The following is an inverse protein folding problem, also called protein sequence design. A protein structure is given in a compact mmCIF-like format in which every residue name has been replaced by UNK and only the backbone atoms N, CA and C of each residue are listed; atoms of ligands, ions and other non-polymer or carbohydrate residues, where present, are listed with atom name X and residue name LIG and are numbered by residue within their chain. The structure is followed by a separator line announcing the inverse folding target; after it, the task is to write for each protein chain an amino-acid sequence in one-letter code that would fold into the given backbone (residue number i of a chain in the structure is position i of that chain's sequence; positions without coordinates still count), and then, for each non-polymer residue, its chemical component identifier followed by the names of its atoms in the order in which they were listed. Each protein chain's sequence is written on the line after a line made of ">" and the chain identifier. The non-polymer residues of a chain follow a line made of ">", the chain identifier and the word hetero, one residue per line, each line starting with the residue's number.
data_IF_949842901396
#
_entry.id   IF_949842901396
#
_cell.length_a   1.000
_cell.length_b   1.000
_cell.length_c   1.000
_cell.angle_alpha   90.00
_cell.angle_beta   90.00
_cell.angle_gamma   90.00
#
_symmetry.space_group_name_H-M   'P 1'
#
loop_
_entity.id
_entity.type
_entity.pdbx_description
1 polymer ?
#
# COMPACT_ATOMS: atom_id res chain seq x y z
N UNK A 1 -11.63 40.76 -5.90
CA UNK A 1 -10.78 39.50 -5.75
C UNK A 1 -10.45 40.08 -3.94
N UNK A 2 -10.81 40.06 -3.10
CA UNK A 2 -10.50 40.37 -1.63
C UNK A 2 -9.64 39.53 -1.07
N UNK A 3 -8.29 40.08 -1.14
CA UNK A 3 -7.09 38.90 -0.32
C UNK A 3 -7.61 38.98 1.31
N UNK A 4 -8.25 38.05 1.86
CA UNK A 4 -8.42 37.98 3.29
C UNK A 4 -6.94 37.56 4.13
N UNK A 5 -6.46 38.95 4.53
CA UNK A 5 -5.19 39.03 5.31
C UNK A 5 -5.62 37.90 6.57
N UNK A 6 -5.32 37.10 6.32
CA UNK A 6 -5.36 35.53 7.16
C UNK A 6 -4.37 35.92 8.36
N UNK A 7 -4.33 35.62 9.64
CA UNK A 7 -3.86 36.08 10.30
C UNK A 7 -3.02 34.80 10.66
N UNK A 8 -1.44 34.83 11.33
CA UNK A 8 -0.86 33.72 10.99
C UNK A 8 -1.10 32.50 11.98
N UNK A 9 -2.36 32.22 13.06
CA UNK A 9 -2.71 31.01 13.02
C UNK A 9 -3.89 30.54 12.53
N UNK A 10 -4.65 31.69 11.65
CA UNK A 10 -5.35 31.31 10.55
C UNK A 10 -4.77 30.09 9.51
N UNK A 11 -3.76 30.73 9.23
CA UNK A 11 -2.80 29.80 8.36
C UNK A 11 -2.56 28.73 8.86
N UNK A 12 -2.09 28.64 9.80
CA UNK A 12 -1.47 27.33 10.28
C UNK A 12 -2.64 26.24 10.44
N UNK A 13 -3.77 26.64 10.87
CA UNK A 13 -5.39 25.87 11.46
C UNK A 13 -5.96 25.69 9.80
N UNK A 14 -5.81 26.74 8.34
CA UNK A 14 -5.66 25.95 7.30
C UNK A 14 -4.83 24.81 6.71
N UNK A 15 -3.23 25.06 6.91
CA UNK A 15 -2.71 23.82 6.78
C UNK A 15 -2.49 22.32 7.09
N UNK A 16 -2.37 22.75 8.29
CA UNK A 16 -3.34 22.00 9.32
C UNK A 16 -4.63 20.70 8.63
N UNK A 17 -5.68 21.41 8.68
CA UNK A 17 -6.95 21.25 8.13
C UNK A 17 -6.61 20.55 6.54
N UNK A 18 -5.74 21.20 6.00
CA UNK A 18 -5.51 20.12 4.85
C UNK A 18 -4.84 19.25 4.54
N UNK A 19 -3.89 19.28 5.48
CA UNK A 19 -2.88 17.89 5.75
C UNK A 19 -3.27 17.40 7.36
N UNK A 20 -4.67 16.75 7.64
CA UNK A 20 -4.97 16.05 8.70
C UNK A 20 -3.92 14.79 9.05
N UNK A 21 -3.42 14.00 7.96
CA UNK A 21 -2.86 12.85 8.15
C UNK A 21 -1.57 12.97 8.83
N UNK A 22 -0.76 14.54 8.61
CA UNK A 22 -0.22 14.78 10.16
C UNK A 22 -0.64 14.44 11.25
N UNK A 23 -1.33 15.18 11.58
CA UNK A 23 -1.87 15.08 13.05
C UNK A 23 -2.07 14.14 13.45
N UNK A 24 -2.36 13.11 12.66
CA UNK A 24 -3.06 11.32 12.91
C UNK A 24 -1.75 10.89 12.93
N UNK A 25 -0.35 11.50 12.34
CA UNK A 25 0.29 10.72 12.36
C UNK A 25 1.22 11.02 13.83
N UNK A 26 1.22 12.72 14.03
CA UNK A 26 1.53 12.76 15.34
C UNK A 26 1.42 12.24 16.39
N UNK A 27 -0.11 12.24 16.25
CA UNK A 27 -0.69 11.77 17.76
C UNK A 27 -0.30 10.13 17.85
N UNK A 28 -0.27 9.40 17.15
CA UNK A 28 -0.25 8.08 17.16
C UNK A 28 1.76 7.87 17.42
N UNK A 29 2.09 8.99 16.69
CA UNK A 29 3.79 8.85 17.32
C UNK A 29 4.15 9.38 18.87
N UNK A 30 3.23 10.17 19.27
CA UNK A 30 3.53 10.71 20.55
C UNK A 30 2.95 9.28 21.73
N UNK A 31 1.97 8.64 21.22
CA UNK A 31 1.54 7.28 21.49
C UNK A 31 2.73 6.18 22.09
N UNK A 32 3.12 5.97 20.64
CA UNK A 32 4.53 4.96 20.38
C UNK A 32 5.23 5.52 21.31
N UNK A 33 5.62 7.18 21.59
CA UNK A 33 6.65 7.53 22.16
C UNK A 33 6.75 7.40 23.96
N UNK A 34 5.68 7.32 23.89
CA UNK A 34 5.09 6.92 25.51
C UNK A 34 4.88 5.86 25.99
N UNK A 35 4.52 4.40 24.99
CA UNK A 35 4.21 3.37 25.23
C UNK A 35 5.28 2.52 25.03
N UNK A 36 6.77 2.91 24.05
CA UNK A 36 7.64 2.02 24.13
C UNK A 36 9.27 2.35 24.70
N UNK A 37 8.96 2.93 26.02
CA UNK A 37 10.42 3.33 26.94
C UNK A 37 11.31 4.36 26.28
N UNK A 38 11.07 4.84 25.29
CA UNK A 38 11.85 6.05 24.43
C UNK A 38 11.76 5.64 23.23
N UNK A 39 11.76 6.71 22.37
CA UNK A 39 12.01 7.21 20.67
C UNK A 39 13.76 6.88 20.85
N UNK A 40 13.89 5.52 20.28
CA UNK A 40 15.29 4.91 19.91
C UNK A 40 15.49 5.48 18.31
N UNK A 41 16.36 5.76 17.73
CA UNK A 41 16.94 5.75 16.24
C UNK A 41 16.76 4.76 15.51
N UNK A 42 16.95 3.58 16.31
CA UNK A 42 16.79 2.39 15.65
C UNK A 42 15.30 2.06 16.11
N UNK A 43 14.68 2.41 16.68
CA UNK A 43 13.31 1.55 16.93
C UNK A 43 12.59 2.62 15.78
N UNK A 44 12.93 3.94 15.15
CA UNK A 44 12.39 4.56 14.01
C UNK A 44 12.46 4.18 13.14
N UNK A 45 14.22 4.37 12.90
CA UNK A 45 14.37 2.57 11.17
C UNK A 45 13.83 1.50 11.01
N UNK A 46 13.44 1.24 12.57
CA UNK A 46 12.63 -0.23 12.35
C UNK A 46 10.85 -0.27 11.59
N UNK A 47 10.53 0.73 12.30
CA UNK A 47 9.33 1.33 11.84
C UNK A 47 9.20 1.52 10.14
N UNK A 48 10.64 1.96 9.99
CA UNK A 48 10.56 2.82 8.53
C UNK A 48 10.43 1.46 7.20
N UNK A 49 11.74 1.14 8.01
CA UNK A 49 11.60 -0.47 6.77
C UNK A 49 10.26 -1.74 6.90
N UNK A 50 9.48 -1.61 7.88
CA UNK A 50 8.40 -2.16 7.75
C UNK A 50 7.35 -1.75 7.53
N UNK A 51 7.27 -0.63 7.38
CA UNK A 51 6.21 0.35 6.27
C UNK A 51 6.45 0.20 4.82
N UNK A 52 7.97 -0.16 4.73
CA UNK A 52 7.79 -0.02 3.14
C UNK A 52 7.35 -0.54 2.28
N UNK A 53 7.10 -2.03 2.43
CA UNK A 53 6.06 -2.92 1.80
C UNK A 53 4.54 -2.40 1.65
N UNK A 54 4.22 -2.00 2.78
CA UNK A 54 2.81 -1.60 3.29
C UNK A 54 2.35 -0.60 2.03
N UNK A 55 3.37 0.52 2.58
CA UNK A 55 3.26 1.74 2.05
C UNK A 55 3.42 1.63 0.02
N UNK A 56 4.20 0.98 0.10
CA UNK A 56 4.56 0.97 -1.51
C UNK A 56 2.93 0.08 -2.09
N UNK A 57 2.57 -0.84 -1.75
CA UNK A 57 1.05 -1.48 -2.20
C UNK A 57 0.01 -0.53 -1.88
N UNK A 58 0.40 0.57 -0.59
CA UNK A 58 -0.74 1.49 -0.38
C UNK A 58 -0.47 2.94 -1.05
N UNK A 59 0.32 2.84 -1.84
CA UNK A 59 0.53 3.69 -3.16
C UNK A 59 -0.50 3.53 -4.09
N UNK A 60 -0.25 2.44 -4.83
CA UNK A 60 -1.31 1.43 -5.72
C UNK A 60 -2.53 1.78 -5.06
N UNK A 61 -3.00 1.36 -4.03
CA UNK A 61 -4.38 1.21 -3.21
C UNK A 61 -4.82 2.58 -3.05
N UNK A 62 -4.05 3.48 -2.85
CA UNK A 62 -4.38 5.12 -3.19
C UNK A 62 -4.91 5.68 -4.00
N UNK A 63 -4.35 5.42 -5.40
CA UNK A 63 -4.26 5.54 -6.38
C UNK A 63 -5.80 4.74 -7.44
N UNK A 64 -6.57 3.83 -6.29
CA UNK A 64 -7.83 2.72 -6.93
C UNK A 64 -8.46 3.70 -5.87
N UNK A 65 -7.75 3.99 -4.95
CA UNK A 65 -9.26 4.43 -4.10
C UNK A 65 -10.02 5.79 -4.48
N UNK A 66 -8.53 6.68 -5.05
CA UNK A 66 -8.86 8.24 -5.37
C UNK A 66 -9.82 7.66 -6.75
N UNK A 67 -9.92 6.85 -7.28
CA UNK A 67 -11.43 6.49 -8.50
C UNK A 67 -12.62 5.69 -8.07
N UNK A 68 -12.54 5.91 -6.52
CA UNK A 68 -13.79 5.44 -6.42
C UNK A 68 -14.09 4.09 -5.70
N UNK A 69 -12.78 3.54 -6.08
CA UNK A 69 -12.98 1.58 -6.36
C UNK A 69 -11.78 0.81 -5.26
N UNK A 70 -12.20 -0.33 -5.15
CA UNK A 70 -11.24 -1.22 -3.69
C UNK A 70 -10.23 -2.59 -4.76
N UNK A 71 -9.64 -2.60 -3.91
CA UNK A 71 -9.11 -3.66 -4.56
C UNK A 71 -8.39 -4.38 -3.39
N UNK A 72 -9.66 -5.97 -3.18
CA UNK A 72 -8.95 -6.87 -2.21
C UNK A 72 -8.14 -7.87 -2.89
N UNK A 73 -7.93 -7.83 -3.73
CA UNK A 73 -6.60 -8.79 -4.30
C UNK A 73 -4.99 -8.64 -3.94
N UNK A 74 -5.09 -7.45 -3.11
CA UNK A 74 -3.18 -6.99 -3.35
C UNK A 74 -2.62 -7.95 -2.48
N UNK A 75 -3.31 -8.39 -1.39
CA UNK A 75 -2.59 -9.61 -0.51
C UNK A 75 -2.08 -10.61 -0.84
N UNK A 76 -3.02 -11.22 -1.48
CA UNK A 76 -3.37 -12.42 -2.42
C UNK A 76 -2.33 -12.46 -3.78
N UNK A 77 -2.46 -11.43 -4.45
CA UNK A 77 -1.26 -11.19 -5.67
C UNK A 77 0.26 -11.05 -4.62
N UNK A 78 0.53 -10.30 -3.87
CA UNK A 78 1.96 -10.20 -3.33
C UNK A 78 2.32 -11.65 -2.63
N UNK A 79 1.54 -12.41 -2.33
CA UNK A 79 1.84 -13.69 -1.87
C UNK A 79 1.91 -15.06 -3.62
N UNK A 80 1.15 -14.87 -4.44
CA UNK A 80 1.57 -15.38 -5.50
C UNK A 80 2.82 -14.92 -6.29
N UNK A 81 2.80 -13.61 -6.54
CA UNK A 81 4.12 -12.95 -7.25
C UNK A 81 5.05 -12.91 -6.48
N UNK A 82 5.52 -13.31 -5.23
CA UNK A 82 6.55 -13.24 -4.19
C UNK A 82 6.51 -15.08 -4.36
N UNK A 83 5.84 -15.64 -4.19
CA UNK A 83 6.48 -16.98 -4.23
C UNK A 83 6.77 -17.21 -5.77
N UNK A 84 6.11 -16.75 -7.00
CA UNK A 84 6.60 -17.30 -8.48
C UNK A 84 7.97 -16.19 -8.54
N UNK A 85 8.25 -14.93 -8.17
CA UNK A 85 9.97 -14.49 -7.80
C UNK A 85 10.65 -15.18 -7.51
N UNK A 86 10.11 -15.66 -6.46
CA UNK A 86 11.42 -16.73 -5.61
C UNK A 86 11.92 -18.01 -6.57
N UNK A 87 10.49 -18.68 -7.55
CA UNK A 87 11.03 -19.70 -8.68
C UNK A 87 11.89 -19.02 -9.56
N UNK A 88 11.66 -18.33 -9.75
CA UNK A 88 12.31 -17.24 -11.13
C UNK A 88 13.68 -17.20 -10.64
N UNK A 89 14.23 -16.53 -9.45
CA UNK A 89 15.70 -16.43 -8.54
C UNK A 89 16.52 -17.50 -8.86
N UNK A 90 15.21 -18.79 -8.15
CA UNK A 90 16.11 -20.07 -7.92
C UNK A 90 16.58 -20.93 -9.53
N UNK A 91 15.60 -20.17 -10.66
CA UNK A 91 15.94 -20.54 -11.69
C UNK A 91 16.66 -19.90 -12.54
N UNK A 92 17.23 -19.19 -12.22
CA UNK A 92 17.80 -18.15 -12.95
C UNK A 92 19.39 -17.47 -12.23
N UNK A 93 19.53 -17.07 -10.88
CA UNK A 93 20.17 -16.62 -10.12
C UNK A 93 20.70 -14.93 -10.33
N UNK A 94 19.79 -14.65 -11.01
CA UNK A 94 19.32 -13.42 -11.35
C UNK A 94 19.02 -12.30 -10.52
N UNK A 95 19.03 -11.21 -9.83
CA UNK A 95 18.16 -10.26 -9.24
C UNK A 95 17.47 -9.26 -10.21
N UNK A 96 18.11 -9.19 -11.71
CA UNK A 96 17.18 -8.44 -12.45
C UNK A 96 16.09 -9.26 -13.09
N UNK A 97 16.47 -10.30 -13.74
CA UNK A 97 15.16 -11.18 -13.79
C UNK A 97 14.03 -11.62 -13.00
N UNK A 98 14.51 -11.41 -11.31
CA UNK A 98 13.56 -11.74 -10.53
C UNK A 98 12.57 -10.74 -10.14
N UNK A 99 13.33 -8.91 -10.49
CA UNK A 99 12.66 -7.87 -10.32
C UNK A 99 11.94 -7.20 -11.63
N UNK A 100 12.32 -7.55 -12.72
CA UNK A 100 11.28 -7.58 -13.71
C UNK A 100 10.27 -8.47 -13.81
N UNK A 101 10.55 -9.80 -13.46
CA UNK A 101 9.26 -10.23 -13.89
C UNK A 101 8.47 -9.97 -12.64
N UNK A 102 8.69 -9.88 -11.23
CA UNK A 102 7.78 -9.32 -9.98
C UNK A 102 6.83 -8.31 -10.50
N UNK A 103 7.80 -7.15 -11.24
CA UNK A 103 7.04 -5.56 -11.72
C UNK A 103 6.06 -6.38 -12.65
N UNK A 104 6.16 -7.18 -14.25
CA UNK A 104 5.39 -8.04 -15.31
C UNK A 104 4.61 -8.61 -14.79
N UNK A 105 5.14 -9.52 -13.99
CA UNK A 105 3.43 -10.31 -13.59
C UNK A 105 2.99 -9.18 -12.58
N UNK A 106 2.86 -8.88 -12.00
CA UNK A 106 2.10 -8.08 -10.50
C UNK A 106 1.28 -7.00 -11.74
N UNK A 107 1.72 -6.40 -12.85
CA UNK A 107 1.01 -5.98 -14.16
C UNK A 107 -0.09 -6.32 -14.66
N UNK A 108 0.35 -7.72 -14.66
CA UNK A 108 -0.32 -8.45 -15.30
C UNK A 108 -1.45 -9.17 -14.70
N UNK A 109 -0.96 -9.35 -13.87
CA UNK A 109 -2.58 -9.22 -12.42
C UNK A 109 -3.49 -8.12 -12.39
N UNK A 110 -3.15 -6.92 -12.36
CA UNK A 110 -3.39 -5.79 -12.25
C UNK A 110 -4.06 -5.69 -13.43
N UNK A 111 -3.74 -5.79 -14.69
CA UNK A 111 -4.58 -5.65 -16.34
C UNK A 111 -5.60 -6.82 -16.28
N UNK A 112 -5.60 -7.83 -15.39
CA UNK A 112 -6.58 -8.88 -15.32
C UNK A 112 -7.76 -7.70 -14.57
N UNK A 113 -7.97 -7.83 -13.37
CA UNK A 113 -8.79 -6.36 -12.50
C UNK A 113 -9.01 -5.54 -13.40
N UNK A 114 -8.59 -4.49 -13.97
CA UNK A 114 -8.68 -3.30 -14.48
C UNK A 114 -9.06 -3.42 -15.62
N UNK A 115 -9.18 -4.42 -16.52
CA UNK A 115 -10.39 -4.90 -17.58
C UNK A 115 -11.22 -5.35 -17.34
N UNK A 116 -11.29 -6.46 -16.23
CA UNK A 116 -13.00 -6.53 -15.57
C UNK A 116 -14.01 -5.29 -15.03
N UNK A 117 -13.06 -4.57 -14.36
CA UNK A 117 -13.19 -3.42 -13.75
C UNK A 117 -13.80 -2.14 -14.88
N UNK A 118 -12.42 -1.68 -15.63
CA UNK A 118 -12.47 -0.42 -16.63
C UNK A 118 -13.34 -0.78 -17.83
N UNK A 119 -13.32 -2.16 -18.39
CA UNK A 119 -13.94 -2.33 -19.44
C UNK A 119 -15.31 -2.65 -19.84
N UNK A 120 -15.23 -4.48 -18.83
CA UNK A 120 -16.44 -4.70 -18.47
C UNK A 120 -17.22 -4.31 -17.58
N UNK A 121 -16.60 -3.66 -17.01
CA UNK A 121 -17.59 -2.83 -15.98
C UNK A 121 -18.65 -3.53 -14.81
N UNK A 122 -17.80 -4.32 -14.20
CA UNK A 122 -17.81 -5.39 -13.11
C UNK A 122 -17.75 -3.89 -12.04
N UNK A 123 -18.24 -4.82 -11.17
CA UNK A 123 -18.12 -3.89 -9.50
C UNK A 123 -16.60 -4.19 -8.90
N UNK A 124 -15.79 -3.40 -8.58
CA UNK A 124 -14.44 -3.60 -8.79
C UNK A 124 -14.38 -4.92 -7.02
N UNK A 125 -15.28 -4.42 -6.29
CA UNK A 125 -15.13 -5.10 -4.98
C UNK A 125 -15.67 -6.87 -5.37
N UNK A 126 -16.70 -6.93 -6.30
CA UNK A 126 -16.72 -8.26 -6.46
C UNK A 126 -15.36 -8.90 -7.64
N UNK A 127 -14.72 -8.24 -7.97
CA UNK A 127 -13.79 -8.79 -9.44
C UNK A 127 -12.56 -8.69 -8.24
N UNK A 128 -12.43 -7.77 -7.14
CA UNK A 128 -11.30 -8.44 -6.80
C UNK A 128 -11.44 -9.64 -5.86
N UNK A 129 -12.58 -9.42 -4.70
CA UNK A 129 -12.60 -10.66 -4.02
C UNK A 129 -12.49 -11.94 -4.56
N UNK A 130 -12.89 -11.85 -5.98
CA UNK A 130 -12.81 -13.61 -6.43
C UNK A 130 -10.98 -13.43 -6.95
N UNK A 131 -10.92 -12.38 -7.76
CA UNK A 131 -9.24 -12.31 -7.85
C UNK A 131 -8.45 -12.89 -6.66
N UNK A 132 -8.68 -12.53 -5.36
CA UNK A 132 -8.19 -12.87 -4.22
C UNK A 132 -7.98 -14.38 -3.84
N UNK A 133 -9.32 -15.00 -3.91
CA UNK A 133 -9.35 -16.60 -3.46
C UNK A 133 -8.77 -16.87 -4.88
N UNK A 134 -8.68 -16.83 -6.30
CA UNK A 134 -7.87 -17.79 -6.83
C UNK A 134 -6.71 -17.33 -6.85
N UNK A 135 -5.74 -15.94 -6.79
CA UNK A 135 -4.53 -15.93 -6.81
C UNK A 135 -4.07 -16.81 -5.08
N UNK A 136 -4.64 -16.38 -4.16
CA UNK A 136 -4.28 -17.15 -2.95
C UNK A 136 -4.34 -18.53 -3.49
N UNK A 137 -5.18 -19.14 -3.57
CA UNK A 137 -5.44 -20.72 -4.16
C UNK A 137 -4.22 -20.79 -5.76
N UNK A 138 -3.82 -20.38 -6.20
CA UNK A 138 -3.03 -20.60 -7.12
C UNK A 138 -1.31 -20.15 -6.57
N UNK A 139 -1.18 -19.21 -4.88
CA UNK A 139 -0.20 -19.59 -4.44
C UNK A 139 0.55 -20.78 -3.35
N UNK A 140 -1.24 -20.88 -3.06
CA UNK A 140 -1.05 -22.75 -2.39
C UNK A 140 -0.57 -23.80 -3.19
N UNK A 141 -1.05 -24.05 -4.43
CA UNK A 141 -1.51 -25.05 -5.26
C UNK A 141 -0.45 -25.20 -5.97
N UNK A 142 0.37 -24.36 -6.51
CA UNK A 142 1.71 -24.35 -7.29
C UNK A 142 3.13 -24.48 -6.23
N UNK A 143 3.05 -23.77 -5.24
CA UNK A 143 4.01 -24.09 -3.95
C UNK A 143 4.09 -25.90 -3.81
N UNK A 144 2.75 -26.79 -3.95
CA UNK A 144 2.78 -28.05 -3.31
C UNK A 144 3.08 -28.76 -4.41
N UNK A 145 3.06 -28.53 -5.89
CA UNK A 145 3.00 -29.25 -7.21
C UNK A 145 4.27 -28.36 -8.11
N UNK A 146 4.97 -28.07 -7.68
CA UNK A 146 6.21 -27.83 -8.29
C UNK A 146 7.42 -28.17 -7.51
N UNK A 147 8.25 -28.68 -9.08
CA UNK A 147 9.38 -29.62 -8.44
C UNK A 147 9.98 -28.68 -7.13
N UNK A 148 10.33 -28.87 -6.09
CA UNK A 148 10.91 -29.00 -4.86
C UNK A 148 12.28 -28.16 -4.52
N UNK A 149 13.12 -28.29 -5.94
CA UNK A 149 14.15 -27.43 -6.27
C UNK A 149 14.01 -26.44 -6.30
N UNK A 150 12.90 -26.16 -7.32
CA UNK A 150 12.21 -24.54 -7.51
C UNK A 150 11.91 -23.76 -6.75
N UNK A 151 11.23 -24.39 -5.74
CA UNK A 151 11.13 -23.84 -3.86
C UNK A 151 11.91 -24.04 -2.88
N UNK A 152 13.34 -23.88 -3.21
CA UNK A 152 14.56 -24.22 -2.30
C UNK A 152 14.03 -25.46 -1.26
N UNK A 153 13.64 -26.59 -1.89
CA UNK A 153 13.42 -27.77 -1.24
C UNK A 153 12.51 -28.07 0.35
N UNK A 154 11.62 -27.37 -0.13
CA UNK A 154 10.79 -27.20 1.25
C UNK A 154 8.90 -27.63 0.77
N UNK A 155 8.63 -27.82 0.99
CA UNK A 155 7.06 -28.22 0.66
C UNK A 155 5.92 -27.41 0.39
N UNK A 156 6.17 -26.52 1.54
CA UNK A 156 4.96 -25.68 2.07
C UNK A 156 5.18 -24.18 1.81
N UNK A 157 6.27 -23.59 2.08
CA UNK A 157 6.71 -22.39 1.70
C UNK A 157 7.86 -22.48 0.44
N UNK A 158 8.08 -20.87 -0.32
CA UNK A 158 8.51 -20.51 -1.53
C UNK A 158 9.84 -20.21 -1.05
N UNK A 159 11.44 -20.88 -0.56
CA UNK A 159 12.24 -20.44 -0.06
C UNK A 159 13.53 -19.74 -1.23
N UNK A 160 13.88 -18.92 -1.39
CA UNK A 160 15.15 -18.69 -1.78
C UNK A 160 16.74 -19.59 -1.74
N UNK A 161 16.88 -20.36 -2.47
CA UNK A 161 17.64 -20.82 -2.65
C UNK A 161 19.22 -20.05 -1.67
N UNK A 162 19.72 -21.02 -0.98
CA UNK A 162 20.77 -20.30 -0.30
C UNK A 162 22.21 -20.70 -0.78
N UNK A 163 22.06 -21.46 -1.84
CA UNK A 163 23.47 -22.03 -2.39
C UNK A 163 23.40 -20.97 -3.80
N UNK A 164 22.46 -20.24 -4.09
CA UNK A 164 22.53 -19.42 -5.32
C UNK A 164 23.47 -18.20 -4.61
N UNK A 165 24.93 -17.99 -5.94
CA UNK A 165 25.53 -16.77 -5.70
C UNK A 165 25.73 -15.33 -5.47
N UNK A 166 23.38 -15.52 -5.43
CA UNK A 166 23.01 -13.63 -5.87
C UNK A 166 21.84 -13.82 -4.54
N UNK A 167 22.30 -14.74 -3.59
CA UNK A 167 20.90 -15.06 -2.84
C UNK A 167 21.93 -13.57 -1.55
N UNK A 168 23.10 -13.94 -1.02
CA UNK A 168 23.52 -12.88 -0.34
C UNK A 168 23.38 -11.27 -0.73
N UNK A 169 23.48 -11.15 -1.65
CA UNK A 169 23.79 -9.78 -2.38
C UNK A 169 22.13 -9.26 -2.44
N UNK A 170 21.27 -10.14 -2.70
CA UNK A 170 19.76 -9.57 -2.39
C UNK A 170 19.05 -9.50 -0.80
N UNK A 171 19.62 -10.68 -0.43
CA UNK A 171 19.50 -10.52 1.25
C UNK A 171 19.72 -8.99 1.80
N UNK A 172 21.25 -8.91 1.80
CA UNK A 172 21.64 -8.00 1.99
C UNK A 172 20.96 -6.92 1.24
N UNK A 173 21.09 -6.32 0.17
CA UNK A 173 19.93 -5.55 -0.35
C UNK A 173 18.68 -4.68 0.39
N UNK A 174 18.16 -5.95 0.42
CA UNK A 174 16.57 -5.88 1.39
C UNK A 174 16.56 -5.83 2.82
N UNK A 175 17.91 -6.25 3.24
CA UNK A 175 18.08 -6.15 5.06
C UNK A 175 19.02 -4.67 5.24
N UNK A 176 19.61 -4.28 3.96
CA UNK A 176 20.72 -3.52 4.11
C UNK A 176 20.28 -1.93 4.94
N UNK A 177 21.62 -0.76 5.07
CA UNK A 177 21.23 0.66 5.15
C UNK A 177 22.35 1.22 4.49
N UNK A 178 22.06 2.50 4.37
CA UNK A 178 22.69 2.88 3.77
C UNK A 178 23.03 4.42 4.91
N UNK A 179 24.55 4.12 5.48
CA UNK A 179 24.67 4.77 6.99
C UNK A 179 23.39 4.24 7.62
N UNK A 180 22.45 4.52 8.55
CA UNK A 180 21.22 4.68 9.41
C UNK A 180 20.48 4.24 9.14
N UNK A 181 19.63 4.43 7.55
CA UNK A 181 18.55 4.24 6.87
C UNK A 181 18.66 3.21 5.98
N UNK A 182 17.30 2.26 6.50
CA UNK A 182 16.91 1.49 5.77
C UNK A 182 17.02 1.77 4.04
N UNK A 183 17.03 0.58 3.30
CA UNK A 183 17.77 0.78 1.57
C UNK A 183 15.90 0.53 1.01
N UNK A 184 15.15 -0.16 2.22
CA UNK A 184 13.59 -0.33 1.65
C UNK A 184 12.88 0.75 1.95
N UNK A 185 13.35 1.57 3.23
CA UNK A 185 12.86 2.74 3.38
C UNK A 185 12.94 3.76 2.42
N UNK A 186 14.50 4.23 1.87
CA UNK A 186 14.72 5.09 0.96
C UNK A 186 13.97 4.64 -0.15
N UNK A 187 13.69 2.97 -0.64
CA UNK A 187 13.09 3.25 -2.05
C UNK A 187 11.27 3.55 -1.78
N UNK A 188 10.75 3.61 -0.33
CA UNK A 188 9.34 3.94 -0.60
C UNK A 188 9.25 5.55 -0.59
N UNK A 189 10.21 6.43 -0.26
CA UNK A 189 10.12 7.73 -0.06
C UNK A 189 10.31 7.96 -1.75
N UNK A 190 11.28 7.47 -2.06
CA UNK A 190 11.41 7.94 -3.77
C UNK A 190 10.20 7.72 -4.62
N UNK A 191 9.74 6.49 -4.23
CA UNK A 191 8.13 5.90 -4.95
C UNK A 191 7.42 6.68 -4.73
N UNK A 192 7.17 7.20 -3.32
CA UNK A 192 6.23 8.34 -2.87
C UNK A 192 6.36 9.60 -3.84
N UNK A 193 7.43 9.88 -3.82
CA UNK A 193 8.05 11.40 -4.27
C UNK A 193 7.68 11.09 -5.89
N UNK A 194 7.91 10.17 -6.75
CA UNK A 194 7.85 9.61 -7.88
C UNK A 194 6.32 10.17 -8.29
N UNK A 195 5.44 9.27 -7.50
CA UNK A 195 4.34 9.45 -7.20
C UNK A 195 2.92 10.50 -7.01
N UNK A 196 3.60 11.30 -6.04
CA UNK A 196 3.14 12.41 -6.14
C UNK A 196 3.51 13.41 -7.00
N UNK A 197 4.76 13.28 -7.77
CA UNK A 197 4.73 13.88 -9.04
C UNK A 197 3.51 13.32 -9.84
N UNK A 198 3.44 12.17 -10.27
CA UNK A 198 2.52 11.73 -11.36
C UNK A 198 1.46 12.17 -11.04
N UNK A 199 0.99 12.38 -9.33
CA UNK A 199 -0.40 12.28 -9.17
C UNK A 199 -1.14 13.84 -9.41
N UNK A 200 0.21 14.38 -8.88
CA UNK A 200 -0.20 16.21 -9.13
C UNK A 200 -0.03 16.90 -10.16
N UNK A 201 1.53 16.52 -10.34
CA UNK A 201 1.75 17.99 -11.96
C UNK A 201 1.67 17.49 -13.01
N UNK A 202 1.28 16.12 -13.47
CA UNK A 202 0.87 15.08 -15.23
C UNK A 202 -0.11 15.08 -14.91
N UNK A 203 -0.98 15.16 -16.31
CA UNK A 203 -2.00 15.28 -17.19
C UNK A 203 -2.87 14.00 -16.47
N UNK A 204 -2.52 13.07 -16.38
CA UNK A 204 -2.63 11.67 -15.99
C UNK A 204 -3.37 11.74 -14.59
N UNK A 205 -2.78 12.12 -13.63
CA UNK A 205 -3.05 12.54 -12.02
C UNK A 205 -4.30 13.46 -12.22
N UNK A 206 -4.29 14.26 -12.76
CA UNK A 206 -5.53 15.01 -13.35
C UNK A 206 -7.18 14.25 -13.82
N UNK A 207 -6.92 13.14 -14.62
CA UNK A 207 -7.54 12.54 -15.30
C UNK A 207 -8.35 11.40 -14.13
N UNK A 208 -7.61 10.58 -12.94
CA UNK A 208 -7.44 9.90 -12.29
C UNK A 208 -8.82 11.06 -11.37
N UNK A 209 -8.27 11.86 -10.82
CA UNK A 209 -8.77 12.89 -9.68
C UNK A 209 -10.06 12.86 -10.44
N UNK A 210 -10.36 13.54 -11.72
CA UNK A 210 -11.93 13.67 -12.43
C UNK A 210 -12.78 13.08 -12.14
N UNK A 211 -12.31 11.29 -12.80
CA UNK A 211 -12.87 10.57 -12.59
C UNK A 211 -13.81 10.32 -11.51
N UNK A 212 -12.39 9.87 -10.25
CA UNK A 212 -13.43 9.83 -8.80
C UNK A 212 -13.79 10.69 -8.34
N UNK A 213 -14.05 11.75 -8.48
CA UNK A 213 -14.69 12.78 -8.37
C UNK A 213 -16.36 13.08 -8.88
N UNK A 214 -16.11 12.49 -10.24
CA UNK A 214 -17.62 12.97 -11.19
C UNK A 214 -17.13 12.03 -12.89
N UNK A 215 -17.59 10.63 -12.64
CA UNK A 215 -17.34 9.99 -13.93
C UNK A 215 -17.76 9.99 -15.00
N UNK A 216 -19.83 10.66 -14.47
CA UNK A 216 -19.91 11.18 -15.83
C UNK A 216 -19.80 12.15 -16.34
N UNK A 217 -19.39 13.20 -15.42
CA UNK A 217 -18.63 14.29 -16.34
C UNK A 217 -17.55 14.27 -16.47
N UNK A 218 -16.79 13.62 -16.25
CA UNK A 218 -15.11 13.15 -16.84
C UNK A 218 -15.61 12.78 -18.11
N UNK A 219 -16.55 11.66 -18.62
CA UNK A 219 -16.96 11.18 -19.81
C UNK A 219 -17.53 12.25 -20.48
N UNK A 220 -18.24 13.00 -20.35
CA UNK A 220 -18.95 14.22 -21.02
C UNK A 220 -17.57 15.21 -21.07
N UNK A 221 -16.02 15.35 -20.72
CA UNK A 221 -14.98 15.91 -20.78
C UNK A 221 -14.23 15.84 -21.69
N UNK A 222 -14.55 14.28 -22.37
CA UNK A 222 -13.39 13.51 -24.03
C UNK A 222 -12.77 12.18 -22.59
N UNK A 223 -12.90 12.30 -21.58
CA UNK A 223 -12.37 11.53 -20.79
C UNK A 223 -12.58 9.67 -20.98
N UNK A 224 -11.30 8.52 -21.35
CA UNK A 224 -11.72 7.74 -21.18
C UNK A 224 -11.57 6.90 -20.70
N UNK A 225 -12.80 6.95 -19.24
CA UNK A 225 -12.58 6.64 -17.82
C UNK A 225 -12.44 5.04 -17.90
N UNK A 226 -12.87 4.08 -18.85
CA UNK A 226 -11.92 2.77 -19.21
C UNK A 226 -10.65 2.76 -19.09
N UNK A 227 -10.16 3.33 -20.01
CA UNK A 227 -8.69 3.14 -19.70
C UNK A 227 -7.88 4.27 -18.49
N UNK A 228 -8.79 5.18 -17.64
CA UNK A 228 -8.05 5.49 -16.48
C UNK A 228 -8.13 4.39 -15.73
N UNK A 229 -9.27 3.66 -15.24
CA UNK A 229 -9.30 2.74 -14.63
C UNK A 229 -8.70 1.29 -14.13
N UNK A 230 -8.77 1.04 -15.93
CA UNK A 230 -7.62 -0.06 -16.33
C UNK A 230 -6.12 0.30 -15.82
N UNK A 231 -5.97 1.65 -16.44
CA UNK A 231 -4.19 1.75 -16.12
C UNK A 231 -4.00 2.44 -14.05
N UNK A 232 -4.94 2.46 -13.63
CA UNK A 232 -5.06 2.66 -11.88
C UNK A 232 -4.48 1.36 -11.90
N UNK A 233 -5.32 0.26 -11.82
CA UNK A 233 -5.12 -1.41 -11.67
C UNK A 233 -4.20 -1.62 -11.97
N UNK A 234 -3.56 -1.55 -13.25
CA UNK A 234 -1.96 -1.95 -13.65
C UNK A 234 -0.88 -1.34 -13.09
N UNK A 235 -1.15 -0.32 -12.56
CA UNK A 235 -0.02 0.58 -11.82
C UNK A 235 -0.23 0.48 -10.55
N UNK A 236 -1.18 -0.50 -10.03
CA UNK A 236 -1.38 -0.62 -8.21
C UNK A 236 -0.67 -2.51 -9.01
N UNK A 237 -0.99 -2.79 -9.46
CA UNK A 237 -0.60 -4.07 -9.70
C UNK A 237 1.25 -4.16 -9.88
N UNK A 238 1.87 -2.97 -10.90
CA UNK A 238 3.09 -2.70 -10.69
C UNK A 238 3.91 -2.51 -9.31
N UNK A 239 3.03 -1.73 -8.67
CA UNK A 239 3.13 -1.44 -6.94
C UNK A 239 3.42 -2.61 -5.57
N UNK A 240 2.17 -3.63 -6.01
CA UNK A 240 2.44 -5.04 -5.73
C UNK A 240 3.83 -5.77 -6.03
N UNK A 241 3.85 -5.71 -7.20
CA UNK A 241 5.49 -6.56 -7.65
C UNK A 241 6.45 -5.99 -7.53
N UNK A 242 6.69 -4.80 -7.21
CA UNK A 242 7.72 -4.31 -6.55
C UNK A 242 7.67 -4.35 -5.18
N UNK A 243 6.61 -4.28 -4.27
CA UNK A 243 6.16 -4.92 -2.92
C UNK A 243 6.57 -6.43 -2.43
N UNK A 244 6.15 -7.12 -4.08
CA UNK A 244 6.39 -8.78 -3.78
C UNK A 244 8.13 -8.78 -3.63
N UNK A 245 8.82 -8.27 -4.52
CA UNK A 245 10.68 -8.40 -5.09
C UNK A 245 11.10 -7.90 -3.37
N UNK A 246 10.46 -6.73 -2.73
CA UNK A 246 10.93 -6.12 -1.87
C UNK A 246 10.74 -7.09 -0.80
N UNK A 247 9.54 -7.70 -0.43
CA UNK A 247 9.34 -8.88 0.55
C UNK A 247 10.07 -9.90 0.54
N UNK A 248 10.19 -10.87 -0.83
CA UNK A 248 11.48 -12.06 -0.60
C UNK A 248 13.03 -11.70 -0.35
N UNK A 249 13.16 -10.34 -1.14
CA UNK A 249 14.67 -9.48 -0.64
C UNK A 249 14.91 -9.67 0.96
N UNK A 250 14.29 -9.04 1.53
CA UNK A 250 13.90 -8.56 3.43
C UNK A 250 13.64 -10.12 4.16
N UNK A 251 12.89 -11.26 3.45
CA UNK A 251 12.44 -12.27 3.98
C UNK A 251 12.95 -13.08 3.51
N UNK A 252 13.68 -13.46 2.72
CA UNK A 252 14.06 -14.68 1.91
C UNK A 252 13.37 -15.76 1.51
N UNK A 253 12.09 -15.70 1.73
CA UNK A 253 10.65 -16.60 1.38
C UNK A 253 9.27 -15.44 1.29
N UNK A 254 8.47 -16.95 0.81
CA UNK A 254 7.12 -16.22 0.45
C UNK A 254 6.07 -17.61 0.98
N UNK A 255 5.27 -17.30 1.79
CA UNK A 255 4.68 -18.12 2.43
C UNK A 255 3.07 -18.32 1.45
N UNK A 256 2.89 -19.09 0.98
CA UNK A 256 1.84 -18.86 0.24
C UNK A 256 0.36 -18.92 0.82
N UNK A 257 0.44 -19.48 2.36
CA UNK A 257 -0.62 -18.78 3.24
C UNK A 257 -0.43 -17.70 3.90
N UNK A 258 0.26 -17.49 3.92
CA UNK A 258 0.36 -16.35 5.40
C UNK A 258 1.10 -15.02 4.58
N UNK A 259 2.04 -14.43 3.53
CA UNK A 259 2.32 -13.98 3.27
C UNK A 259 1.27 -12.95 2.40
N UNK A 260 1.18 -11.62 3.00
CA UNK A 260 0.04 -11.04 2.47
C UNK A 260 -1.26 -10.99 2.85
N UNK A 261 -1.22 -11.98 4.01
CA UNK A 261 -2.25 -11.76 4.55
C UNK A 261 -3.09 -10.55 5.22
N UNK A 262 -4.17 -9.96 4.91
CA UNK A 262 -4.66 -8.88 5.63
C UNK A 262 -3.93 -7.75 4.81
N UNK A 263 -3.00 -7.77 3.95
CA UNK A 263 -2.61 -6.67 3.35
C UNK A 263 -3.20 -5.79 2.53
N UNK A 264 -4.53 -6.09 2.09
CA UNK A 264 -5.40 -5.16 1.34
C UNK A 264 -6.38 -4.73 2.32
N UNK A 265 -6.44 -4.98 3.72
CA UNK A 265 -6.82 -3.84 4.63
C UNK A 265 -5.53 -2.97 5.16
N UNK A 266 -4.31 -3.41 5.31
CA UNK A 266 -3.00 -2.11 5.64
C UNK A 266 -3.12 -1.58 4.64
N UNK A 267 -2.89 -1.54 3.17
CA UNK A 267 -3.09 -0.28 2.21
C UNK A 267 -4.23 0.02 2.07
N UNK A 268 -5.28 -0.07 2.61
CA UNK A 268 -6.68 0.95 2.62
C UNK A 268 -6.44 1.66 3.88
N UNK A 269 -5.91 0.96 5.06
CA UNK A 269 -5.86 1.57 6.56
C UNK A 269 -4.39 3.04 5.47
N UNK A 270 -4.06 2.44 5.01
CA UNK A 270 -2.49 3.23 4.73
C UNK A 270 -3.09 4.69 3.99
N UNK A 271 -3.64 4.71 3.00
CA UNK A 271 -4.70 5.77 2.19
C UNK A 271 -5.64 6.39 2.94
N UNK A 272 -6.27 5.44 4.09
CA UNK A 272 -7.56 6.31 4.48
C UNK A 272 -6.10 7.10 5.84
N UNK A 273 -6.10 6.77 6.48
CA UNK A 273 -5.08 7.61 7.49
C UNK A 273 -4.10 8.58 6.60
N UNK A 274 -4.01 8.05 5.77
CA UNK A 274 -2.64 9.11 4.58
C UNK A 274 -4.30 10.61 3.79
N UNK A 275 -5.22 10.10 4.56
CA UNK A 275 -6.53 11.14 4.21
C UNK A 275 -6.75 10.99 2.85
N UNK A 276 -6.49 10.06 1.71
CA UNK A 276 -7.06 9.45 0.83
C UNK A 276 -8.31 9.19 1.27
N UNK A 277 -9.58 10.02 0.16
CA UNK A 277 -11.11 9.84 0.13
C UNK A 277 -11.36 7.95 0.05
N UNK A 278 -12.33 7.62 0.50
CA UNK A 278 -12.83 6.23 -0.32
C UNK A 278 -13.94 6.25 -1.18
N UNK A 279 -14.65 7.50 -0.88
CA UNK A 279 -15.83 8.38 -2.37
C UNK A 279 -14.71 8.63 -3.35
N UNK A 280 -13.53 8.76 -3.34
CA UNK A 280 -13.17 8.81 -4.37
C UNK A 280 -12.74 10.44 -5.13
N UNK A 281 -11.91 11.09 -5.75
CA UNK A 281 -11.71 11.88 -6.43
C UNK A 281 -10.84 13.31 -5.26
N UNK A 282 -10.33 12.36 -3.63
CA UNK A 282 -10.18 13.91 -2.98
C UNK A 282 -8.70 12.75 -2.47
N UNK A 283 -7.91 13.32 -2.08
CA UNK A 283 -6.66 13.19 -0.90
C UNK A 283 -5.24 13.51 -1.57
N UNK A 284 -4.09 13.58 -0.49
CA UNK A 284 -2.98 13.64 -1.49
C UNK A 284 -2.14 12.54 -1.11
N UNK A 285 -1.38 11.94 -2.03
CA UNK A 285 -0.32 10.79 -2.40
C UNK A 285 0.64 10.57 -1.47
N UNK A 286 0.96 11.91 -0.68
CA UNK A 286 2.09 12.40 0.31
C UNK A 286 1.38 11.85 1.40
N UNK A 287 0.07 11.48 1.51
CA UNK A 287 0.06 11.00 3.14
C UNK A 287 -0.01 9.72 3.24
N UNK A 288 -0.64 9.03 1.99
CA UNK A 288 0.52 7.78 2.11
C UNK A 288 1.19 6.73 2.81
N UNK A 289 2.74 7.71 3.03
CA UNK A 289 3.64 7.40 3.70
C UNK A 289 3.49 7.73 5.09
N UNK A 290 2.84 8.87 5.11
CA UNK A 290 2.40 8.72 6.44
C UNK A 290 1.67 7.70 6.90
N UNK A 291 0.19 7.69 6.65
CA UNK A 291 -0.44 6.42 6.94
C UNK A 291 0.23 4.86 6.92
N UNK A 292 1.22 4.54 6.13
CA UNK A 292 1.70 3.75 6.44
C UNK A 292 2.52 3.36 7.19
N UNK A 293 3.16 3.78 7.45
CA UNK A 293 3.96 4.81 8.84
C UNK A 293 3.38 4.65 9.97
N UNK A 294 2.04 5.37 10.25
CA UNK A 294 1.50 5.49 11.19
C UNK A 294 0.54 3.96 11.10
N UNK A 295 0.37 3.19 10.51
CA UNK A 295 -0.44 1.98 10.66
C UNK A 295 1.00 0.96 10.90
N UNK A 296 2.30 0.71 10.86
CA UNK A 296 3.32 0.44 11.58
C UNK A 296 3.17 0.56 12.51
N UNK A 297 3.39 1.51 13.40
CA UNK A 297 3.58 2.19 14.75
C UNK A 297 2.44 1.53 15.25
N UNK A 298 1.26 1.49 15.00
CA UNK A 298 0.19 1.08 15.75
C UNK A 298 0.37 -0.26 16.34
N UNK A 299 1.00 -1.37 15.25
CA UNK A 299 1.56 -2.62 15.11
C UNK A 299 2.45 -2.79 16.60
N UNK A 300 3.63 -1.97 16.31
CA UNK A 300 4.76 -1.77 17.05
C UNK A 300 3.87 -1.42 18.92
N UNK A 301 3.27 -0.30 18.59
CA UNK A 301 2.16 -0.19 19.90
C UNK A 301 1.92 -1.75 20.81
N UNK A 302 1.19 -2.23 19.57
CA UNK A 302 0.49 -3.45 20.42
C UNK A 302 1.25 -4.66 20.56
N UNK A 303 2.19 -4.63 20.36
CA UNK A 303 3.29 -5.66 20.39
C UNK A 303 4.39 -5.23 21.51
N UNK A 304 4.44 -3.89 21.70
CA UNK A 304 5.34 -3.29 22.86
C UNK A 304 3.86 -3.45 24.32
N UNK A 305 3.25 -3.49 24.15
CA UNK A 305 2.28 -3.73 25.31
C UNK A 305 1.56 -5.46 25.51
N UNK A 306 2.79 -6.19 25.01
CA UNK A 306 2.53 -7.47 25.10
C UNK A 306 1.12 -8.06 25.07
N UNK A 307 0.17 -7.22 24.55
CA UNK A 307 -1.09 -7.97 23.82
C UNK A 307 -0.74 -9.34 23.22
N UNK A 308 -2.10 -10.04 23.43
CA UNK A 308 -2.01 -11.13 22.73
C UNK A 308 -2.21 -11.12 20.81
N UNK A 309 -1.33 -11.73 20.84
CA UNK A 309 -1.52 -11.69 18.81
C UNK A 309 -2.65 -11.90 18.31
N UNK A 310 -3.68 -12.24 18.69
CA UNK A 310 -4.78 -12.86 18.62
C UNK A 310 -5.85 -11.46 18.37
N UNK A 311 -5.40 -10.73 19.24
CA UNK A 311 -6.19 -9.26 19.39
C UNK A 311 -5.69 -8.39 18.43
N UNK A 312 -4.89 -8.23 18.07
CA UNK A 312 -3.93 -7.61 17.32
C UNK A 312 -4.26 -7.07 15.97
N UNK A 313 -5.39 -8.00 15.05
CA UNK A 313 -6.21 -7.85 13.83
C UNK A 313 -7.75 -7.41 14.34
N UNK A 314 -8.11 -7.74 15.35
CA UNK A 314 -9.00 -6.42 16.12
C UNK A 314 -8.82 -5.40 16.31
N UNK A 315 -8.10 -5.12 16.94
CA UNK A 315 -7.81 -3.64 17.58
C UNK A 315 -7.25 -2.89 16.19
N UNK A 316 -6.42 -3.65 15.05
CA UNK A 316 -6.35 -2.89 13.88
C UNK A 316 -7.56 -2.77 12.99
N UNK A 317 -8.73 -3.71 13.25
CA UNK A 317 -9.77 -2.93 12.51
C UNK A 317 -10.76 -1.90 12.57
N UNK A 318 -10.60 -2.03 14.63
CA UNK A 318 -11.49 -1.16 15.34
C UNK A 318 -10.63 0.50 14.79
N UNK A 319 -9.66 0.40 14.89
CA UNK A 319 -8.87 1.65 14.41
C UNK A 319 -9.20 1.92 13.38
N UNK A 320 -8.95 1.27 12.11
CA UNK A 320 -9.65 1.19 10.94
C UNK A 320 -11.39 1.81 10.74
N UNK A 321 -12.38 1.27 11.60
CA UNK A 321 -13.29 1.52 11.42
C UNK A 321 -13.66 2.96 11.94
N UNK A 322 -12.56 3.22 13.06
CA UNK A 322 -12.62 4.41 13.35
C UNK A 322 -12.14 5.73 12.89
N UNK A 323 -11.32 5.75 12.14
CA UNK A 323 -10.78 6.50 11.46
C UNK A 323 -11.58 6.95 10.06
N UNK A 324 -11.92 5.71 9.40
CA UNK A 324 -13.25 5.90 8.16
C UNK A 324 -14.20 6.43 8.74
N UNK A 325 -15.12 6.27 10.13
CA UNK A 325 -16.35 7.09 10.50
C UNK A 325 -15.64 8.66 11.01
N UNK A 326 -14.59 8.92 11.49
CA UNK A 326 -14.49 10.15 11.31
C UNK A 326 -13.82 11.17 10.08
N UNK A 327 -13.62 10.45 9.03
CA UNK A 327 -13.51 10.55 7.63
C UNK A 327 -14.77 11.26 6.99
N UNK A 328 -15.90 10.36 7.38
CA UNK A 328 -16.97 10.21 6.87
C UNK A 328 -18.18 11.43 7.20
N UNK A 329 -18.13 10.94 8.99
CA UNK A 329 -19.15 12.07 9.60
C UNK A 329 -18.53 13.30 10.16
N UNK A 330 -16.89 13.77 10.15
CA UNK A 330 -16.39 14.72 10.26
C UNK A 330 -16.70 16.32 9.68
N UNK A 331 -16.69 15.85 8.33
CA UNK A 331 -17.10 17.16 7.57
C UNK A 331 -18.69 17.32 7.46
N UNK A 332 -19.45 16.71 7.80
CA UNK A 332 -20.77 16.54 7.90
C UNK A 332 -21.20 16.98 9.41
N UNK A 333 -20.63 17.11 10.30
CA UNK A 333 -20.69 17.31 11.91
C UNK A 333 -20.13 19.07 11.11
N UNK A 334 -19.12 19.43 10.83
CA UNK A 334 -19.08 20.55 10.70
C UNK A 334 -19.36 21.57 9.83
N UNK A 335 -20.19 20.79 8.77
CA UNK A 335 -21.18 21.51 7.92
C UNK A 335 -22.81 21.88 8.60
N UNK A 336 -23.03 20.86 9.59
CA UNK A 336 -24.31 21.68 10.64
C UNK A 336 -23.51 22.35 11.14
N UNK A 337 -22.57 22.85 11.73
CA UNK A 337 -22.18 24.20 13.24
C UNK A 337 -22.11 24.63 12.53
N UNK A 338 -21.88 24.89 11.02
CA UNK A 338 -21.82 26.45 9.84
C UNK A 338 -22.98 27.08 9.49
N UNK A 339 -24.12 26.03 9.53
CA UNK A 339 -25.49 26.20 9.07
C UNK A 339 -26.08 26.79 10.27
N UNK A 340 -25.53 26.52 11.79
CA UNK A 340 -26.42 26.70 12.70
C UNK A 340 -25.99 28.34 13.19
N UNK A 341 -24.63 28.99 12.30
CA UNK A 341 -24.19 30.40 12.72
C UNK A 341 -25.08 30.87 11.77
#
# INVERSE_FOLDING_TARGET
>A
MSKKNTTVPGRVAGFLGENSYIIVFVAIFIVYALTTNGLTWSGMMNVFRHSAVIGIIGLGMGLICITGEIDLSVGSMLALDGGFSVIIFNMTNSIVLTFLFAVLFGAFCGLINGVMVGWIQMPAFIVTLATMLIYRSFAQYFCQHVDKALIGGGSSVYKMANSQSSYQTLYNFGNGKVSTIPIVGLILIIMTLVFVYITTSTKYGKKVYAVGSNMKGAQMAGINTAAVKISVFVIAGVFVGIGAFLWIAMNASADPATTGNSYEMYAIAAAVLGGISMSGGKGKCLGILFGAMSYTIIDKIIVSLKMDSLINNAIKGIILLIVIMVQIVGPQIKQKFKKAE
#
